data_IF_941633067185
#
_entry.id   IF_941633067185
#
_cell.length_a   1.000
_cell.length_b   1.000
_cell.length_c   1.000
_cell.angle_alpha   90.00
_cell.angle_beta   90.00
_cell.angle_gamma   90.00
#
_symmetry.space_group_name_H-M   'P 1'
#
loop_
_entity.id
_entity.type
_entity.pdbx_description
1 polymer ?
#
# COMPACT_ATOMS: atom_id res chain seq x y z
N UNK A 1 -2.70 -4.11 44.14
CA UNK A 1 -3.39 -4.14 42.76
C UNK A 1 -3.11 -5.04 42.31
N UNK A 2 -4.24 -6.14 41.87
CA UNK A 2 -3.81 -7.59 41.87
C UNK A 2 -2.85 -7.52 40.17
N UNK A 3 -2.24 -8.45 40.32
CA UNK A 3 -1.09 -8.90 39.33
C UNK A 3 -2.49 -10.12 38.58
N UNK A 4 -3.06 -9.81 37.96
CA UNK A 4 -3.61 -10.75 36.54
C UNK A 4 -2.41 -11.01 35.74
N UNK A 5 -1.54 -12.27 36.61
CA UNK A 5 -0.38 -13.11 35.40
C UNK A 5 -1.78 -13.53 34.51
N UNK A 6 -0.81 -13.47 32.74
CA UNK A 6 -1.37 -13.90 31.97
C UNK A 6 -1.91 -15.69 32.26
N UNK A 7 -2.65 -16.53 32.29
CA UNK A 7 -2.71 -17.80 32.16
C UNK A 7 -1.65 -18.47 31.45
N UNK A 8 -0.20 -18.83 32.38
CA UNK A 8 0.70 -19.30 31.64
C UNK A 8 0.41 -20.85 31.03
N UNK A 9 0.27 -21.08 29.20
CA UNK A 9 0.41 -21.51 28.89
C UNK A 9 1.12 -22.72 29.33
N UNK A 10 0.40 -24.12 29.76
CA UNK A 10 0.92 -25.15 29.89
C UNK A 10 1.29 -26.00 28.76
N UNK A 11 2.67 -25.86 28.58
CA UNK A 11 3.46 -26.62 27.37
C UNK A 11 3.39 -28.08 27.63
N UNK A 12 3.37 -28.57 28.77
CA UNK A 12 2.80 -29.53 28.87
C UNK A 12 1.41 -30.37 28.17
N UNK A 13 0.59 -29.99 28.59
CA UNK A 13 -0.52 -30.05 28.25
C UNK A 13 -1.04 -29.84 26.75
N UNK A 14 -0.46 -28.91 26.43
CA UNK A 14 -0.17 -28.03 24.88
C UNK A 14 0.45 -29.68 23.81
N UNK A 15 1.39 -29.71 24.41
CA UNK A 15 2.32 -31.51 23.60
C UNK A 15 1.38 -32.49 24.37
N UNK A 16 0.71 -32.63 24.95
CA UNK A 16 -0.28 -33.52 25.47
C UNK A 16 -1.38 -33.63 24.21
N UNK A 17 -1.51 -32.49 23.89
CA UNK A 17 -2.78 -32.06 22.73
C UNK A 17 -2.56 -32.09 21.65
N UNK A 18 -1.23 -32.24 21.67
CA UNK A 18 0.23 -32.09 19.95
C UNK A 18 0.31 -33.41 19.67
N UNK A 19 -1.09 -34.54 20.17
CA UNK A 19 -1.11 -36.05 20.15
C UNK A 19 -1.68 -36.19 18.03
N UNK A 20 -2.09 -35.20 17.95
CA UNK A 20 -2.64 -35.01 16.84
C UNK A 20 -2.06 -33.65 15.79
N UNK A 21 -0.81 -33.58 15.51
CA UNK A 21 -0.43 -32.02 14.68
C UNK A 21 -1.64 -31.94 13.53
N UNK A 22 -1.68 -32.83 12.83
CA UNK A 22 -2.92 -32.06 11.68
C UNK A 22 -4.20 -31.57 12.05
N UNK A 23 -4.67 -32.46 13.44
CA UNK A 23 -6.02 -31.75 14.07
C UNK A 23 -5.27 -30.22 14.64
N UNK A 24 -4.37 -29.68 14.75
CA UNK A 24 -3.94 -28.26 15.21
C UNK A 24 -3.93 -27.79 14.20
N UNK A 25 -3.38 -27.96 12.94
CA UNK A 25 -3.31 -27.30 11.54
C UNK A 25 -4.57 -26.62 11.57
N UNK A 26 -5.71 -27.59 11.55
CA UNK A 26 -7.30 -27.58 10.45
C UNK A 26 -8.01 -26.71 11.83
N UNK A 27 -7.14 -26.49 13.00
CA UNK A 27 -8.23 -25.27 13.88
C UNK A 27 -7.18 -23.91 13.88
N UNK A 28 -6.28 -23.89 13.42
CA UNK A 28 -5.61 -22.96 13.85
C UNK A 28 -4.67 -22.17 12.13
N UNK A 29 -4.81 -22.90 11.15
CA UNK A 29 -4.36 -22.77 10.02
C UNK A 29 -5.52 -22.32 8.84
N UNK A 30 -5.50 -20.63 8.33
CA UNK A 30 -6.56 -20.71 7.13
C UNK A 30 -5.30 -20.05 6.41
N UNK A 31 -5.25 -20.67 5.14
CA UNK A 31 -4.28 -19.96 3.97
C UNK A 31 -4.79 -18.79 3.09
N UNK A 32 -4.22 -17.89 2.84
CA UNK A 32 -4.33 -16.69 1.72
C UNK A 32 -4.69 -17.20 0.51
N UNK A 33 -5.51 -16.15 -0.31
CA UNK A 33 -5.85 -16.40 -1.93
C UNK A 33 -4.68 -16.81 -2.71
N UNK A 34 -3.60 -15.66 -2.16
CA UNK A 34 -2.27 -15.16 -2.90
C UNK A 34 -1.74 -16.17 -3.26
N UNK A 35 -1.22 -17.44 -2.34
CA UNK A 35 -0.39 -18.43 -2.22
C UNK A 35 -0.84 -19.54 -3.37
N UNK A 36 -2.09 -19.51 -3.51
CA UNK A 36 -2.72 -20.49 -3.78
C UNK A 36 -2.72 -20.39 -5.62
N UNK A 37 -2.32 -19.67 -5.91
CA UNK A 37 -1.63 -18.85 -7.45
C UNK A 37 -0.91 -20.06 -8.12
N UNK A 38 -0.45 -21.04 -7.54
CA UNK A 38 0.08 -22.34 -8.43
C UNK A 38 -0.99 -23.11 -8.64
N UNK A 39 -1.92 -22.51 -10.03
CA UNK A 39 -3.01 -22.76 -10.64
C UNK A 39 -1.92 -23.69 -11.42
N UNK A 40 -2.34 -24.29 -12.50
CA UNK A 40 -2.13 -25.21 -13.61
C UNK A 40 -2.16 -24.30 -14.57
N UNK A 41 -1.78 -24.46 -15.84
CA UNK A 41 -2.15 -23.59 -17.05
C UNK A 41 -3.56 -24.33 -17.72
N UNK A 42 -4.53 -23.82 -17.62
CA UNK A 42 -5.70 -23.83 -17.80
C UNK A 42 -6.44 -23.69 -19.00
N UNK A 43 -5.34 -22.82 -19.84
CA UNK A 43 -5.88 -22.15 -21.35
C UNK A 43 -6.84 -23.25 -22.44
N UNK A 44 -6.53 -24.01 -22.09
CA UNK A 44 -6.81 -25.18 -22.48
C UNK A 44 -8.68 -25.50 -22.37
N UNK A 45 -9.11 -24.84 -21.47
CA UNK A 45 -10.32 -25.07 -20.23
C UNK A 45 -11.46 -23.87 -21.18
N UNK A 46 -12.43 -23.81 -21.16
CA UNK A 46 -13.31 -22.87 -21.46
C UNK A 46 -13.54 -22.18 -19.91
N UNK A 47 -13.56 -20.54 -19.79
CA UNK A 47 -13.52 -19.42 -19.31
C UNK A 47 -14.69 -19.90 -18.06
N UNK A 48 -15.66 -20.43 -18.49
CA UNK A 48 -16.68 -20.91 -17.17
C UNK A 48 -16.02 -21.72 -16.58
N UNK A 49 -15.35 -22.99 -17.05
CA UNK A 49 -14.42 -24.12 -16.60
C UNK A 49 -13.10 -22.94 -15.47
N UNK A 50 -12.80 -21.99 -15.95
CA UNK A 50 -11.48 -21.79 -15.61
C UNK A 50 -12.13 -21.21 -14.15
N UNK A 51 -12.75 -20.35 -14.30
CA UNK A 51 -13.95 -19.07 -13.08
C UNK A 51 -14.06 -20.23 -12.39
N UNK A 52 -15.18 -21.63 -12.43
CA UNK A 52 -15.25 -22.63 -11.45
C UNK A 52 -14.23 -23.30 -10.92
N UNK A 53 -12.83 -23.14 -11.52
CA UNK A 53 -11.75 -23.97 -11.20
C UNK A 53 -10.97 -23.14 -9.92
N UNK A 54 -11.36 -21.47 -10.11
CA UNK A 54 -10.71 -20.51 -9.11
C UNK A 54 -11.48 -19.90 -7.70
N UNK A 55 -12.60 -20.89 -8.10
CA UNK A 55 -13.81 -20.31 -6.46
C UNK A 55 -13.70 -21.81 -6.14
N UNK A 56 -13.02 -22.28 -6.08
CA UNK A 56 -13.04 -23.88 -5.57
C UNK A 56 -13.18 -23.39 -3.89
N UNK A 57 -12.46 -22.29 -3.51
CA UNK A 57 -12.20 -21.81 -1.99
C UNK A 57 -13.63 -21.51 -1.59
N UNK A 58 -14.67 -21.01 -2.08
CA UNK A 58 -15.80 -20.51 -1.60
C UNK A 58 -16.63 -22.05 -1.76
N UNK A 59 -16.42 -22.98 -1.60
CA UNK A 59 -17.40 -23.84 -1.37
C UNK A 59 -18.10 -24.12 -0.04
N UNK A 60 -19.42 -24.36 0.21
CA UNK A 60 -20.15 -23.85 1.38
C UNK A 60 -20.21 -25.21 2.16
N UNK A 61 -19.91 -26.32 1.35
CA UNK A 61 -20.42 -27.67 2.26
C UNK A 61 -19.67 -28.58 1.95
N UNK A 62 -19.36 -29.72 2.72
CA UNK A 62 -18.23 -30.88 2.24
C UNK A 62 -18.50 -31.62 1.02
N UNK A 63 -20.14 -32.01 0.86
CA UNK A 63 -20.87 -32.34 -0.52
C UNK A 63 -20.41 -31.66 -1.78
N UNK A 64 -20.54 -30.37 -1.64
CA UNK A 64 -20.18 -29.36 -2.72
C UNK A 64 -18.52 -29.52 -3.17
N UNK A 65 -17.40 -29.84 -2.22
CA UNK A 65 -16.18 -30.24 -2.26
C UNK A 65 -16.05 -32.21 -3.32
N UNK A 66 -17.29 -32.99 -2.56
CA UNK A 66 -17.15 -34.15 -3.52
C UNK A 66 -17.58 -33.78 -4.84
N UNK A 67 -18.89 -32.87 -5.11
CA UNK A 67 -18.93 -32.92 -5.99
C UNK A 67 -18.32 -31.79 -6.93
N UNK A 68 -17.65 -30.39 -6.97
CA UNK A 68 -15.98 -30.17 -7.38
C UNK A 68 -15.28 -31.00 -7.92
N UNK A 69 -14.75 -32.22 -7.14
CA UNK A 69 -14.03 -33.14 -7.20
C UNK A 69 -14.20 -34.01 -8.13
N UNK A 70 -15.65 -34.85 -8.46
CA UNK A 70 -16.04 -35.53 -9.38
C UNK A 70 -16.18 -34.73 -10.97
N UNK A 71 -16.74 -33.42 -10.72
CA UNK A 71 -16.66 -32.10 -11.62
C UNK A 71 -14.98 -32.35 -12.27
N UNK A 72 -14.59 -32.02 -11.87
CA UNK A 72 -12.69 -31.89 -12.00
C UNK A 72 -12.07 -33.16 -12.95
N UNK A 73 -12.99 -34.57 -12.32
CA UNK A 73 -12.36 -35.46 -13.12
C UNK A 73 -13.34 -36.10 -14.70
N UNK A 74 -14.44 -35.15 -14.67
CA UNK A 74 -14.91 -35.01 -16.66
C UNK A 74 -14.33 -33.97 -17.39
N UNK A 75 -13.77 -33.01 -16.82
CA UNK A 75 -12.79 -31.96 -17.84
C UNK A 75 -11.78 -32.89 -18.67
N UNK A 76 -11.36 -32.11 -19.10
CA UNK A 76 -10.76 -32.65 -21.13
C UNK A 76 -9.25 -31.83 -20.29
N UNK A 77 -8.65 -32.79 -18.99
CA UNK A 77 -6.79 -32.63 -19.18
C UNK A 77 -5.97 -33.54 -19.77
N UNK A 78 -5.92 -33.02 -20.83
CA UNK A 78 -5.07 -33.75 -22.19
C UNK A 78 -3.18 -34.27 -21.49
N UNK A 79 -3.08 -33.45 -20.72
CA UNK A 79 -1.48 -33.58 -19.75
C UNK A 79 -1.65 -34.16 -18.02
N UNK A 80 -3.09 -34.55 -17.90
CA UNK A 80 -3.52 -35.06 -16.24
C UNK A 80 -2.80 -33.68 -15.55
N UNK A 81 -2.52 -32.55 -15.74
CA UNK A 81 -2.01 -31.24 -14.55
C UNK A 81 -3.07 -31.09 -13.88
N UNK A 82 -4.36 -30.80 -14.26
CA UNK A 82 -5.45 -30.36 -13.09
C UNK A 82 -5.73 -31.21 -12.15
N UNK A 83 -5.97 -32.67 -13.15
CA UNK A 83 -5.77 -33.91 -11.78
C UNK A 83 -4.60 -34.20 -10.82
N UNK A 84 -3.56 -34.23 -11.20
CA UNK A 84 -2.46 -33.86 -10.56
C UNK A 84 -2.75 -33.05 -9.60
N UNK A 85 -2.74 -31.30 -9.94
CA UNK A 85 -2.98 -30.09 -8.89
C UNK A 85 -3.90 -30.51 -7.83
N UNK A 86 -5.24 -31.38 -8.19
CA UNK A 86 -6.17 -31.54 -7.20
C UNK A 86 -5.77 -32.93 -7.05
N UNK A 87 -4.84 -34.08 -6.30
CA UNK A 87 -4.64 -34.73 -6.25
C UNK A 87 -3.35 -34.38 -5.03
N UNK A 88 -2.78 -33.41 -5.42
CA UNK A 88 -1.39 -32.83 -4.44
C UNK A 88 -2.43 -32.06 -3.35
N UNK A 89 -3.65 -31.86 -3.26
CA UNK A 89 -4.28 -30.89 -2.08
C UNK A 89 -5.00 -31.82 -1.37
N UNK A 90 -5.50 -33.14 -2.29
CA UNK A 90 -6.03 -34.62 -1.75
C UNK A 90 -4.84 -35.06 -0.54
N UNK A 91 -3.63 -34.97 -0.98
CA UNK A 91 -2.70 -36.04 -0.74
C UNK A 91 -1.76 -35.01 1.12
N UNK A 92 -2.51 -33.81 0.97
CA UNK A 92 -2.18 -33.49 2.23
C UNK A 92 -3.50 -32.70 2.96
N UNK A 93 -3.49 -33.55 3.51
CA UNK A 93 -4.71 -33.84 4.82
C UNK A 93 -4.81 -32.42 5.21
N UNK A 94 -3.94 -31.58 5.58
CA UNK A 94 -3.97 -30.42 6.40
C UNK A 94 -4.56 -29.10 5.07
N UNK A 95 -4.38 -29.58 3.99
CA UNK A 95 -3.88 -28.26 2.95
C UNK A 95 -5.44 -27.90 2.52
N UNK A 96 -6.48 -29.06 2.39
CA UNK A 96 -8.02 -28.77 1.88
C UNK A 96 -8.72 -27.70 3.45
N UNK A 97 -8.45 -28.12 4.54
CA UNK A 97 -9.39 -27.58 5.76
C UNK A 97 -8.54 -25.90 5.74
N UNK A 98 -7.14 -26.10 4.94
CA UNK A 98 -6.52 -24.69 5.33
C UNK A 98 -6.52 -23.41 3.80
N UNK A 99 -7.87 -24.00 3.25
CA UNK A 99 -8.05 -23.38 2.16
C UNK A 99 -10.10 -23.33 2.09
N UNK A 100 -10.51 -23.97 2.00
CA UNK A 100 -11.88 -24.24 2.09
C UNK A 100 -12.92 -24.46 3.45
N UNK A 101 -13.49 -23.18 4.14
CA UNK A 101 -14.07 -23.10 4.98
C UNK A 101 -15.17 -24.27 5.39
N UNK A 102 -15.40 -24.75 5.04
CA UNK A 102 -16.21 -26.11 5.22
C UNK A 102 -15.48 -27.56 5.71
N UNK A 103 -14.42 -27.22 5.38
CA UNK A 103 -13.70 -28.79 5.59
C UNK A 103 -12.47 -28.29 7.07
N UNK A 104 -12.39 -27.15 7.43
CA UNK A 104 -11.99 -25.92 8.44
C UNK A 104 -12.31 -26.46 9.72
N UNK A 105 -11.67 -27.24 10.83
CA UNK A 105 -12.07 -27.11 11.83
C UNK A 105 -12.00 -25.37 13.10
N UNK A 106 -11.20 -25.06 12.49
CA UNK A 106 -11.30 -23.62 13.38
C UNK A 106 -12.95 -23.07 13.11
N UNK A 107 -12.65 -22.11 14.06
CA UNK A 107 -13.90 -20.99 15.21
C UNK A 107 -14.24 -20.65 13.60
N UNK A 108 -15.55 -20.61 13.06
CA UNK A 108 -16.42 -19.13 11.77
C UNK A 108 -15.50 -18.32 11.99
N UNK A 109 -16.33 -17.21 12.54
CA UNK A 109 -15.54 -16.18 13.70
C UNK A 109 -14.29 -16.05 13.05
N UNK A 110 -13.40 -16.89 13.72
CA UNK A 110 -11.97 -17.04 13.33
C UNK A 110 -11.31 -16.79 12.03
N UNK A 111 -12.09 -17.70 11.49
CA UNK A 111 -11.85 -17.94 10.26
C UNK A 111 -12.22 -16.30 9.23
N UNK A 112 -13.29 -15.65 9.37
CA UNK A 112 -13.59 -14.62 9.01
C UNK A 112 -12.36 -13.13 9.50
N UNK A 113 -12.34 -13.59 10.78
CA UNK A 113 -11.33 -12.77 10.99
C UNK A 113 -10.25 -12.77 9.87
N UNK A 114 -9.40 -13.71 9.99
CA UNK A 114 -8.35 -14.06 8.98
C UNK A 114 -8.70 -13.28 7.66
N UNK A 115 -8.11 -12.23 7.07
CA UNK A 115 -8.58 -11.53 5.96
C UNK A 115 -7.90 -12.67 5.12
N UNK A 116 -8.85 -12.69 4.25
CA UNK A 116 -7.93 -13.71 2.53
C UNK A 116 -6.87 -13.13 2.30
N UNK A 117 -6.87 -11.97 2.25
CA UNK A 117 -5.47 -11.09 1.20
C UNK A 117 -4.20 -10.90 2.16
N UNK A 118 -4.48 -11.31 3.64
CA UNK A 118 -3.65 -10.74 4.59
C UNK A 118 -2.97 -12.02 5.45
N UNK A 119 -2.28 -13.12 4.75
CA UNK A 119 -1.58 -14.32 5.45
C UNK A 119 -0.60 -13.85 6.85
N UNK A 120 -0.73 -14.44 7.55
CA UNK A 120 0.29 -14.42 8.74
C UNK A 120 2.06 -14.71 8.15
N UNK A 121 1.82 -15.64 6.66
CA UNK A 121 3.30 -15.46 6.47
C UNK A 121 4.25 -14.57 6.15
N UNK A 122 3.52 -13.54 4.78
CA UNK A 122 4.35 -12.27 4.76
C UNK A 122 4.83 -11.28 5.51
N UNK A 123 3.58 -11.57 6.09
CA UNK A 123 4.10 -10.22 7.43
C UNK A 123 4.94 -10.50 8.55
N UNK A 124 5.12 -12.05 8.58
CA UNK A 124 5.79 -12.60 9.16
C UNK A 124 6.96 -13.16 8.48
N UNK A 125 7.56 -13.99 7.64
CA UNK A 125 8.69 -14.49 6.46
C UNK A 125 9.53 -12.90 6.26
N UNK A 126 9.08 -11.48 6.19
CA UNK A 126 9.79 -10.27 6.09
C UNK A 126 10.76 -10.53 7.62
N UNK A 127 10.11 -10.25 8.56
CA UNK A 127 10.69 -10.63 9.87
C UNK A 127 11.69 -11.88 10.05
N UNK A 128 10.91 -12.47 10.36
CA UNK A 128 11.42 -14.02 10.56
C UNK A 128 12.25 -14.47 9.72
N UNK A 129 11.98 -14.50 8.81
CA UNK A 129 13.27 -14.99 7.38
C UNK A 129 14.54 -14.46 7.62
N UNK A 130 14.30 -13.32 8.56
CA UNK A 130 15.47 -12.49 8.50
C UNK A 130 16.18 -12.47 10.10
N UNK A 131 14.71 -13.04 10.90
CA UNK A 131 15.78 -13.36 12.44
C UNK A 131 16.15 -14.94 12.51
N UNK A 132 15.25 -15.90 11.88
CA UNK A 132 15.07 -17.79 12.00
C UNK A 132 15.89 -18.06 10.94
N UNK A 133 15.90 -17.17 9.59
CA UNK A 133 16.59 -17.96 8.59
C UNK A 133 15.23 -18.91 7.56
N UNK A 134 15.42 -19.28 6.37
CA UNK A 134 14.91 -20.55 5.87
C UNK A 134 15.29 -21.47 5.84
N UNK A 135 14.87 -23.02 6.13
CA UNK A 135 15.13 -24.30 5.36
C UNK A 135 15.85 -24.73 6.78
N UNK A 136 15.55 -23.92 8.34
CA UNK A 136 16.15 -25.08 9.68
C UNK A 136 15.52 -26.10 10.30
N UNK A 137 15.34 -27.00 10.47
CA UNK A 137 15.06 -28.33 10.84
C UNK A 137 14.17 -27.86 12.48
N UNK A 138 12.75 -28.41 12.20
CA UNK A 138 11.91 -28.45 13.20
C UNK A 138 12.58 -27.93 14.59
N UNK A 139 13.29 -28.91 15.31
CA UNK A 139 14.29 -28.58 16.35
C UNK A 139 14.53 -27.84 16.72
N UNK A 140 15.53 -26.82 15.28
CA UNK A 140 16.78 -25.99 15.84
C UNK A 140 15.89 -24.22 15.65
N UNK A 141 14.37 -24.50 14.92
CA UNK A 141 13.57 -23.62 14.62
C UNK A 141 12.96 -23.13 16.55
N UNK A 142 12.36 -24.62 17.12
CA UNK A 142 12.17 -24.38 18.31
C UNK A 142 13.50 -23.67 19.36
N UNK A 143 14.42 -24.22 19.25
CA UNK A 143 15.31 -23.37 19.68
C UNK A 143 15.70 -21.86 19.97
N UNK A 144 15.32 -21.46 18.50
CA UNK A 144 15.49 -20.29 18.29
C UNK A 144 14.50 -19.19 18.81
N UNK A 145 12.99 -19.49 18.38
CA UNK A 145 11.82 -19.52 18.82
C UNK A 145 12.08 -19.12 20.58
N UNK A 146 12.41 -20.33 21.61
CA UNK A 146 12.63 -19.65 23.05
C UNK A 146 13.97 -18.61 22.86
N UNK A 147 14.71 -18.92 22.38
CA UNK A 147 15.82 -17.41 22.86
C UNK A 147 15.25 -16.10 21.99
N UNK A 148 14.53 -16.08 21.20
CA UNK A 148 13.78 -14.97 20.55
C UNK A 148 12.72 -14.59 22.17
N UNK A 149 12.16 -15.39 22.29
CA UNK A 149 10.86 -15.02 23.05
C UNK A 149 12.11 -14.58 24.55
N UNK A 150 12.65 -15.47 25.22
CA UNK A 150 13.67 -14.90 26.64
C UNK A 150 14.04 -13.34 26.08
N UNK A 151 14.62 -12.73 24.73
CA UNK A 151 14.86 -11.80 24.67
C UNK A 151 13.59 -10.66 24.76
N UNK A 152 12.96 -10.82 24.11
CA UNK A 152 11.74 -9.53 23.98
C UNK A 152 11.05 -10.17 25.75
N UNK A 153 11.09 -10.85 26.20
CA UNK A 153 10.64 -10.99 27.68
C UNK A 153 11.92 -10.29 28.55
N UNK A 154 12.88 -10.00 28.08
CA UNK A 154 13.96 -9.24 29.05
C UNK A 154 13.77 -7.90 28.48
N UNK A 155 13.49 -7.64 27.22
CA UNK A 155 13.54 -6.05 26.55
C UNK A 155 12.34 -5.79 27.47
N UNK A 156 10.98 -6.57 27.56
CA UNK A 156 9.96 -5.97 28.07
C UNK A 156 10.25 -5.68 29.30
N UNK A 157 11.15 -6.25 30.36
CA UNK A 157 11.24 -6.08 32.12
C UNK A 157 11.91 -5.20 32.27
N UNK A 158 13.09 -5.02 31.02
CA UNK A 158 13.90 -3.48 31.13
C UNK A 158 12.87 -2.30 30.88
N UNK A 159 12.13 -2.34 30.14
CA UNK A 159 10.89 -1.47 29.94
C UNK A 159 10.15 -0.95 30.96
N UNK A 160 9.85 -2.36 31.55
CA UNK A 160 8.90 -1.96 32.94
C UNK A 160 9.75 -1.72 34.23
N UNK A 161 10.97 -1.47 34.06
CA UNK A 161 12.12 -0.98 35.08
C UNK A 161 12.28 -0.13 34.77
N UNK A 162 12.79 0.33 33.62
CA UNK A 162 13.16 2.03 33.20
C UNK A 162 12.02 3.05 33.16
N UNK A 163 10.95 2.18 33.03
CA UNK A 163 9.45 3.27 32.79
C UNK A 163 9.97 3.99 30.93
N UNK A 164 10.68 3.34 30.61
CA UNK A 164 10.94 3.91 28.95
C UNK A 164 10.49 2.93 28.10
N UNK A 165 9.05 2.66 27.59
CA UNK A 165 8.36 2.03 26.60
C UNK A 165 9.05 1.85 25.38
N UNK A 166 9.36 1.19 24.51
CA UNK A 166 9.29 1.56 23.47
C UNK A 166 8.54 1.69 22.47
N UNK A 167 8.67 2.89 21.92
CA UNK A 167 7.73 3.82 20.77
C UNK A 167 8.37 3.85 19.55
N UNK A 168 7.75 2.84 18.98
CA UNK A 168 8.25 2.70 17.81
C UNK A 168 8.20 3.57 16.31
N UNK A 169 7.81 4.73 17.11
CA UNK A 169 7.23 6.10 16.43
C UNK A 169 8.53 7.10 16.78
N UNK A 170 9.46 6.39 17.52
CA UNK A 170 10.43 7.20 18.63
C UNK A 170 11.93 6.60 17.74
N UNK A 171 11.88 5.81 17.02
CA UNK A 171 13.10 4.75 16.56
C UNK A 171 14.33 5.97 15.53
N UNK A 172 15.46 5.90 15.96
CA UNK A 172 16.62 6.51 14.96
C UNK A 172 16.04 7.18 13.80
N UNK A 173 15.48 5.61 13.31
CA UNK A 173 14.86 5.77 11.45
C UNK A 173 13.57 6.66 11.18
N UNK A 174 12.51 6.58 12.25
CA UNK A 174 11.72 7.66 12.10
C UNK A 174 11.71 9.28 12.92
N UNK A 175 12.92 9.32 13.57
CA UNK A 175 13.29 10.77 13.71
C UNK A 175 14.15 11.48 12.20
N UNK A 176 14.78 10.36 11.73
CA UNK A 176 15.48 11.08 10.56
C UNK A 176 14.27 10.82 9.11
N UNK A 177 13.56 10.60 9.02
CA UNK A 177 12.32 10.31 8.15
C UNK A 177 12.00 11.83 8.73
N UNK A 178 11.27 12.03 9.44
CA UNK A 178 10.66 13.14 10.10
C UNK A 178 11.39 14.33 9.52
N UNK A 179 12.53 14.57 10.15
CA UNK A 179 13.38 15.87 10.12
C UNK A 179 13.68 15.49 8.63
N UNK A 180 13.71 14.68 7.68
CA UNK A 180 13.96 14.66 6.41
C UNK A 180 12.75 15.86 5.37
N UNK A 181 11.38 15.02 6.06
CA UNK A 181 10.42 15.61 5.18
C UNK A 181 10.06 17.01 5.63
N UNK A 182 10.42 17.40 6.93
CA UNK A 182 10.32 18.83 7.39
C UNK A 182 11.41 19.74 6.81
N UNK A 183 12.58 19.01 6.54
CA UNK A 183 13.83 19.53 5.83
C UNK A 183 13.01 20.10 4.03
N UNK A 184 12.61 18.82 3.32
CA UNK A 184 12.19 19.08 2.36
C UNK A 184 10.80 20.07 1.93
N UNK A 185 9.80 19.98 3.11
CA UNK A 185 8.86 20.51 3.41
C UNK A 185 9.19 22.30 3.12
N UNK A 186 10.12 22.41 4.40
CA UNK A 186 10.70 23.96 4.25
C UNK A 186 11.57 24.29 3.14
N UNK A 187 12.19 23.41 2.09
CA UNK A 187 12.94 23.84 0.83
C UNK A 187 12.11 24.57 -0.27
N UNK A 188 10.74 23.17 0.06
CA UNK A 188 9.75 23.55 -1.21
C UNK A 188 9.07 24.83 -0.90
N UNK A 189 8.52 25.54 0.43
CA UNK A 189 8.35 26.77 0.76
C UNK A 189 9.04 27.98 0.19
N UNK A 190 10.46 27.39 0.19
CA UNK A 190 11.50 29.02 0.37
C UNK A 190 11.62 28.76 -1.59
N UNK A 191 11.27 27.58 -2.38
CA UNK A 191 11.15 27.72 -3.53
C UNK A 191 10.37 28.25 -4.04
N UNK A 192 8.94 28.03 -3.65
CA UNK A 192 7.59 28.64 -4.08
C UNK A 192 8.02 30.10 -3.42
N UNK A 193 7.97 30.73 -2.25
CA UNK A 193 7.97 31.98 -1.58
C UNK A 193 8.89 32.51 -2.64
N UNK A 194 10.48 32.02 -3.15
CA UNK A 194 11.41 32.58 -4.08
C UNK A 194 10.52 33.55 -5.58
N UNK A 195 10.04 32.36 -6.23
CA UNK A 195 9.33 32.26 -7.43
C UNK A 195 7.89 33.21 -7.84
N UNK A 196 7.76 33.44 -5.72
CA UNK A 196 6.42 34.48 -6.34
C UNK A 196 6.91 36.05 -5.97
N UNK A 197 8.34 36.33 -5.68
CA UNK A 197 9.31 37.35 -5.38
C UNK A 197 9.84 37.48 -6.77
N UNK A 198 10.03 36.70 -7.54
CA UNK A 198 10.69 36.86 -8.53
C UNK A 198 9.62 37.14 -9.59
N UNK A 199 7.93 37.05 -9.42
CA UNK A 199 7.11 37.09 -10.09
C UNK A 199 6.59 38.75 -10.10
N UNK A 200 6.79 38.80 -9.00
CA UNK A 200 6.27 40.35 -8.05
C UNK A 200 7.07 41.14 -8.76
N UNK A 201 8.61 40.93 -8.70
CA UNK A 201 9.34 41.72 -9.22
C UNK A 201 9.21 41.89 -10.63
N UNK A 202 9.25 40.76 -11.91
CA UNK A 202 9.25 40.85 -13.01
C UNK A 202 7.39 41.65 -13.75
N UNK A 203 6.57 41.73 -12.82
CA UNK A 203 5.60 42.73 -12.82
C UNK A 203 6.12 43.93 -12.75
N UNK A 204 6.41 44.45 -11.68
CA UNK A 204 7.02 45.65 -11.08
C UNK A 204 8.03 46.35 -12.55
N UNK A 205 8.86 45.64 -12.67
CA UNK A 205 9.48 45.90 -14.04
C UNK A 205 8.64 46.27 -14.71
N UNK A 206 7.90 45.21 -15.71
CA UNK A 206 7.08 45.73 -16.90
C UNK A 206 6.01 46.75 -16.51
N UNK A 207 5.73 47.43 -15.52
CA UNK A 207 4.90 48.52 -14.68
C UNK A 207 5.44 49.72 -15.25
N UNK A 208 7.14 49.72 -14.40
CA UNK A 208 7.79 50.68 -14.90
C UNK A 208 8.66 51.05 -16.21
N UNK A 209 8.43 49.98 -17.18
CA UNK A 209 9.10 50.52 -18.29
C UNK A 209 7.80 50.34 -19.19
N UNK A 210 6.45 50.02 -18.87
CA UNK A 210 5.37 50.53 -18.97
C UNK A 210 4.89 52.45 -18.86
N UNK A 211 5.03 52.59 -18.25
CA UNK A 211 5.16 54.26 -17.00
C UNK A 211 6.16 54.78 -18.05
N UNK A 212 7.29 54.57 -17.94
CA UNK A 212 8.17 55.29 -19.00
C UNK A 212 7.92 55.18 -20.78
N UNK A 213 7.80 54.18 -21.40
CA UNK A 213 6.90 54.67 -23.16
C UNK A 213 5.73 55.11 -22.98
N UNK A 214 4.96 55.17 -22.24
CA UNK A 214 4.21 56.22 -22.08
C UNK A 214 4.39 57.80 -21.89
N UNK A 215 5.39 57.67 -21.20
CA UNK A 215 5.68 58.98 -20.40
C UNK A 215 6.55 59.68 -22.15
N UNK A 216 7.43 58.87 -22.78
CA UNK A 216 7.99 58.56 -24.46
C UNK A 216 6.79 59.60 -25.01
N UNK A 217 5.62 58.00 -25.36
CA UNK A 217 4.41 58.55 -26.37
C UNK A 217 4.05 60.03 -26.07
N UNK A 218 3.86 60.31 -24.68
CA UNK A 218 3.08 61.71 -24.41
C UNK A 218 4.25 63.10 -24.76
N UNK A 219 5.51 62.88 -24.82
CA UNK A 219 6.29 64.10 -25.39
C UNK A 219 6.06 63.71 -26.87
N UNK A 220 6.43 62.84 -27.81
CA UNK A 220 6.38 62.90 -28.98
C UNK A 220 4.98 63.54 -29.10
N UNK A 221 3.96 63.08 -28.94
CA UNK A 221 2.67 63.96 -29.37
C UNK A 221 2.83 65.49 -28.68
N UNK A 222 3.38 65.97 -27.53
CA UNK A 222 3.52 67.36 -27.47
C UNK A 222 3.90 67.35 -28.87
N UNK A 223 5.74 67.04 -29.18
CA UNK A 223 5.98 67.85 -29.96
C UNK A 223 5.39 67.76 -31.35
N UNK A 224 4.42 66.79 -31.61
CA UNK A 224 3.48 66.78 -33.00
C UNK A 224 2.54 68.39 -32.87
N UNK A 225 1.76 68.39 -31.56
CA UNK A 225 1.17 69.28 -31.30
C UNK A 225 1.01 70.76 -31.43
N UNK A 226 2.79 71.55 -31.91
CA UNK A 226 3.04 72.42 -32.16
C UNK A 226 3.92 72.39 -33.80
N UNK A 227 3.13 71.94 -34.17
CA UNK A 227 3.47 71.52 -35.76
C UNK A 227 2.07 71.91 -36.71
N UNK A 228 1.29 72.34 -36.50
CA UNK A 228 -0.04 72.32 -36.78
C UNK A 228 -0.51 74.10 -37.68
N UNK A 229 0.34 74.05 -38.40
CA UNK A 229 0.58 75.70 -39.73
C UNK A 229 -0.74 75.71 -39.37
N UNK A 230 -1.33 77.21 -39.72
CA UNK A 230 -2.90 77.57 -39.98
C UNK A 230 -3.31 77.99 -40.99
N UNK A 231 -4.27 77.05 -41.73
CA UNK A 231 -4.58 77.64 -42.90
C UNK A 231 -4.99 78.79 -43.36
N UNK A 232 -4.70 79.06 -44.97
CA UNK A 232 -4.42 79.84 -45.66
C UNK A 232 -6.00 80.98 -45.97
N UNK A 233 -6.19 82.10 -45.63
CA UNK A 233 -7.66 82.55 -45.28
C UNK A 233 -8.22 82.28 -46.77
N UNK A 234 -9.57 82.27 -46.63
CA UNK A 234 -10.85 82.40 -47.85
C UNK A 234 -10.38 83.68 -48.86
N UNK A 235 -10.13 83.47 -49.77
CA UNK A 235 -9.78 84.58 -50.76
C UNK A 235 -11.87 85.47 -51.53
N UNK A 236 -12.73 85.65 -50.48
CA UNK A 236 -14.20 86.43 -51.19
C UNK A 236 -14.17 87.45 -49.77
N UNK A 237 -14.20 88.66 -49.53
CA UNK A 237 -14.60 89.68 -49.25
C UNK A 237 -13.54 91.07 -49.31
N UNK A 238 -13.50 91.28 -50.47
CA UNK A 238 -12.29 92.94 -50.38
C UNK A 238 -12.64 93.55 -51.73
N UNK A 239 -14.36 93.59 -51.99
CA UNK A 239 -14.68 94.12 -53.29
C UNK A 239 -15.90 94.90 -52.53
N UNK A 240 -16.22 95.76 -51.20
CA UNK A 240 -16.98 96.91 -50.73
C UNK A 240 -16.80 97.61 -49.68
N UNK A 241 -15.73 98.76 -50.16
CA UNK A 241 -15.96 100.19 -49.24
C UNK A 241 -14.68 101.40 -50.37
N UNK A 242 -15.44 101.82 -51.18
CA UNK A 242 -15.09 103.18 -51.39
C UNK A 242 -15.97 103.50 -52.16
N UNK A 243 -17.04 104.40 -51.78
CA UNK A 243 -17.69 105.39 -51.82
C UNK A 243 -18.35 106.44 -51.02
#
# INVERSE_FOLDING_TARGET
MADALLPTIDIPLVAEKVKDPIGVFTRTFASSDVHLSGFPDLSHLPREDQDRIHSFMYLETPEDVEEFKMWIRTLPDPNGVLMRWWEHKEMHEWLLPGIIQCLSDMDPDAWHIMEATTNFGEAQHAANNKETGIGMGLVESFIQYEALDTRRAAEIEIMLQSGNLHNPRNEVSHRYASRNARCVTASEKAKHARAEDDEVRAAEQAVADAQAHLKQIRAEKKSNSSGRVSAPPSPEESAYQNQ
#
